data_IF_874517216946
#
_entry.id   IF_874517216946
#
_cell.length_a   1.000
_cell.length_b   1.000
_cell.length_c   1.000
_cell.angle_alpha   90.00
_cell.angle_beta   90.00
_cell.angle_gamma   90.00
#
_symmetry.space_group_name_H-M   'P 1'
#
loop_
_entity.id
_entity.type
_entity.pdbx_description
1 polymer ?
#
# COMPACT_ATOMS: atom_id res chain seq x y z
N UNK A 1 -23.23 39.51 -41.62
CA UNK A 1 -23.41 40.44 -40.03
C UNK A 1 -24.21 39.52 -39.28
N UNK A 2 -25.19 38.76 -39.49
CA UNK A 2 -25.89 37.50 -38.53
C UNK A 2 -24.71 36.66 -37.24
N UNK A 3 -24.27 36.07 -38.15
CA UNK A 3 -23.33 35.21 -37.65
C UNK A 3 -22.37 35.97 -36.61
N UNK A 4 -22.08 36.62 -36.92
CA UNK A 4 -21.08 37.45 -35.84
C UNK A 4 -21.83 37.97 -34.15
N UNK A 5 -22.89 37.92 -34.86
CA UNK A 5 -24.02 38.21 -33.55
C UNK A 5 -24.06 36.72 -32.34
N UNK A 6 -24.18 36.18 -32.90
CA UNK A 6 -24.40 34.52 -32.50
C UNK A 6 -23.28 34.09 -31.59
N UNK A 7 -21.70 34.50 -31.96
CA UNK A 7 -20.79 34.13 -31.68
C UNK A 7 -20.28 34.87 -30.62
N UNK A 8 -20.60 36.27 -30.40
CA UNK A 8 -20.35 37.36 -29.12
C UNK A 8 -21.70 36.94 -28.16
N UNK A 9 -22.69 36.64 -28.39
CA UNK A 9 -23.87 35.92 -27.74
C UNK A 9 -23.14 34.96 -26.63
N UNK A 10 -22.74 33.93 -27.51
CA UNK A 10 -22.26 32.47 -26.50
C UNK A 10 -21.17 32.92 -25.97
N UNK A 11 -20.00 33.60 -26.38
CA UNK A 11 -19.21 33.95 -25.43
C UNK A 11 -19.00 34.87 -24.34
N UNK A 12 -20.45 35.85 -24.08
CA UNK A 12 -20.74 36.58 -23.19
C UNK A 12 -21.77 36.08 -22.00
N UNK A 13 -22.25 35.31 -22.66
CA UNK A 13 -23.12 33.94 -21.55
C UNK A 13 -22.45 33.23 -20.75
N UNK A 14 -20.86 32.54 -21.71
CA UNK A 14 -20.01 31.53 -20.70
C UNK A 14 -19.04 32.75 -19.90
N UNK A 15 -18.97 34.03 -20.36
CA UNK A 15 -18.16 35.03 -19.56
C UNK A 15 -18.79 35.44 -18.21
N UNK A 16 -20.34 35.59 -18.05
CA UNK A 16 -21.07 36.14 -17.11
C UNK A 16 -21.19 34.89 -15.96
N UNK A 17 -21.65 33.39 -16.83
CA UNK A 17 -21.37 32.36 -15.79
C UNK A 17 -20.00 32.44 -15.14
N UNK A 18 -18.81 32.44 -15.37
CA UNK A 18 -17.29 32.24 -15.16
C UNK A 18 -17.11 33.67 -14.11
N UNK A 19 -17.95 34.84 -13.93
CA UNK A 19 -18.04 35.75 -12.74
C UNK A 19 -19.49 35.88 -12.49
N UNK A 20 -20.07 34.99 -11.87
CA UNK A 20 -21.30 34.70 -11.38
C UNK A 20 -20.69 34.32 -9.81
N UNK A 21 -20.85 35.19 -8.54
CA UNK A 21 -20.54 35.00 -7.53
C UNK A 21 -21.07 33.44 -7.37
N UNK A 22 -19.97 32.15 -6.56
CA UNK A 22 -21.20 31.26 -6.10
C UNK A 22 -21.95 31.40 -5.25
N UNK A 23 -22.84 30.62 -5.82
CA UNK A 23 -24.27 30.92 -4.39
C UNK A 23 -24.60 30.03 -3.36
N UNK A 24 -24.60 30.37 -2.18
CA UNK A 24 -24.59 29.73 -1.11
C UNK A 24 -25.03 28.59 -0.46
N UNK A 25 -25.73 27.54 -1.72
CA UNK A 25 -25.55 26.53 -1.84
C UNK A 25 -23.93 25.75 -2.76
N UNK A 26 -23.68 26.75 -3.57
CA UNK A 26 -22.14 26.22 -4.23
C UNK A 26 -21.59 25.82 -3.10
N UNK A 27 -21.45 27.16 -2.08
CA UNK A 27 -20.40 27.26 -1.05
C UNK A 27 -20.42 25.93 -0.38
N UNK A 28 -21.90 25.55 0.13
CA UNK A 28 -21.98 24.77 1.11
C UNK A 28 -21.50 23.33 0.51
N UNK A 29 -21.72 22.63 -0.51
CA UNK A 29 -21.21 21.65 -1.27
C UNK A 29 -19.78 22.04 -1.68
N UNK A 30 -19.24 22.81 -1.76
CA UNK A 30 -17.99 23.12 -1.78
C UNK A 30 -17.06 22.91 -0.54
N UNK A 31 -17.68 23.01 0.44
CA UNK A 31 -17.31 22.76 1.56
C UNK A 31 -17.43 21.52 2.59
N UNK A 32 -18.74 20.65 1.98
CA UNK A 32 -18.74 19.73 2.41
C UNK A 32 -17.68 18.53 1.05
N UNK A 33 -17.52 18.85 -0.19
CA UNK A 33 -16.57 18.28 -0.58
C UNK A 33 -15.04 18.30 -0.16
N UNK A 34 -14.45 19.34 0.29
CA UNK A 34 -13.41 19.84 1.35
C UNK A 34 -13.46 19.08 2.47
N UNK A 35 -14.05 19.22 3.44
CA UNK A 35 -14.41 18.22 4.73
C UNK A 35 -14.63 16.82 4.75
N UNK A 36 -14.87 16.33 3.46
CA UNK A 36 -14.90 15.05 2.72
C UNK A 36 -13.39 14.51 1.98
N UNK A 37 -12.71 15.71 1.37
CA UNK A 37 -11.58 15.02 0.83
C UNK A 37 -10.68 15.47 2.34
N UNK A 38 -10.59 16.12 3.31
CA UNK A 38 -9.56 15.92 4.11
C UNK A 38 -9.72 14.35 5.03
N UNK A 39 -11.00 14.19 5.06
CA UNK A 39 -11.65 12.98 5.97
C UNK A 39 -10.73 11.88 5.14
N UNK A 40 -11.08 11.82 3.87
CA UNK A 40 -10.29 10.85 3.02
C UNK A 40 -8.65 11.24 2.54
N UNK A 41 -8.63 12.04 3.07
CA UNK A 41 -6.94 12.20 2.87
C UNK A 41 -6.08 11.30 4.33
N UNK A 42 -7.08 12.26 5.66
CA UNK A 42 -6.12 11.19 6.57
C UNK A 42 -6.67 10.04 6.82
N UNK A 43 -7.40 9.48 5.87
CA UNK A 43 -8.13 7.56 5.72
C UNK A 43 -6.61 7.11 5.02
N UNK A 44 -6.39 7.80 3.91
CA UNK A 44 -5.30 7.53 2.93
C UNK A 44 -4.13 7.38 3.74
N UNK A 45 -3.84 8.62 4.23
CA UNK A 45 -2.40 8.32 5.19
C UNK A 45 -2.57 7.39 6.17
N UNK A 46 -3.41 7.02 7.00
CA UNK A 46 -3.59 6.09 7.84
C UNK A 46 -3.07 4.77 7.16
N UNK A 47 -3.97 4.35 5.85
CA UNK A 47 -3.88 3.05 5.31
C UNK A 47 -2.28 3.28 4.99
N UNK A 48 -2.34 4.30 3.77
CA UNK A 48 -0.54 3.88 3.75
C UNK A 48 0.73 3.51 4.77
N UNK A 49 0.63 4.07 5.97
CA UNK A 49 1.02 3.86 7.51
C UNK A 49 0.92 1.84 7.57
N UNK A 50 -0.27 1.80 7.53
CA UNK A 50 -0.73 0.46 8.09
C UNK A 50 -0.39 -0.39 6.92
N UNK A 51 0.04 0.16 5.80
CA UNK A 51 0.25 -0.90 4.21
C UNK A 51 1.94 -1.49 4.15
N UNK A 52 2.67 0.55 4.65
CA UNK A 52 3.94 -0.06 4.87
C UNK A 52 4.79 -0.89 6.41
N UNK A 53 3.95 -1.11 7.30
CA UNK A 53 4.13 -1.70 8.32
C UNK A 53 3.72 -3.65 8.22
N UNK A 54 3.04 -3.22 7.01
CA UNK A 54 2.03 -5.19 6.79
C UNK A 54 2.91 -4.84 5.92
N UNK A 55 3.96 -4.16 5.44
CA UNK A 55 5.08 -4.74 3.87
C UNK A 55 5.88 -5.09 4.57
N UNK A 56 6.65 -4.37 5.54
CA UNK A 56 7.60 -4.58 6.48
C UNK A 56 7.81 -6.12 6.93
N UNK A 57 6.40 -6.38 7.65
CA UNK A 57 6.29 -7.93 7.98
C UNK A 57 6.01 -8.41 6.94
N UNK A 58 5.23 -8.51 5.53
CA UNK A 58 5.55 -9.03 4.44
C UNK A 58 6.65 -9.86 3.94
N UNK A 59 7.73 -8.47 4.52
CA UNK A 59 9.14 -8.78 3.36
C UNK A 59 10.20 -10.13 4.63
N UNK A 60 9.48 -9.42 6.10
CA UNK A 60 10.47 -10.61 7.10
C UNK A 60 9.82 -11.89 6.94
N UNK A 61 8.38 -11.94 6.68
CA UNK A 61 8.13 -13.45 6.47
C UNK A 61 8.73 -14.03 4.80
N UNK A 62 9.69 -13.29 4.23
CA UNK A 62 10.23 -14.19 3.37
C UNK A 62 11.76 -14.32 4.27
N UNK A 63 12.06 -14.28 5.03
CA UNK A 63 13.05 -14.93 6.07
C UNK A 63 12.10 -16.04 6.64
N UNK A 64 12.97 -17.16 6.02
CA UNK A 64 12.47 -18.77 6.64
C UNK A 64 12.82 -19.35 8.02
N UNK A 65 11.83 -19.00 8.75
CA UNK A 65 11.57 -19.50 10.13
C UNK A 65 12.27 -21.09 10.17
N UNK A 66 11.18 -21.48 9.11
CA UNK A 66 11.74 -23.06 8.89
C UNK A 66 13.14 -23.22 9.37
N UNK A 67 14.30 -22.26 7.92
CA UNK A 67 15.76 -22.74 8.16
C UNK A 67 16.27 -22.22 9.22
N UNK A 68 15.92 -21.24 10.09
CA UNK A 68 15.95 -21.05 11.40
C UNK A 68 15.82 -21.98 12.80
N UNK A 69 14.30 -22.79 12.58
CA UNK A 69 14.13 -24.03 13.42
C UNK A 69 15.07 -25.15 12.80
N UNK A 70 14.98 -24.85 11.66
CA UNK A 70 16.06 -26.51 11.19
C UNK A 70 17.27 -26.63 11.60
N UNK A 71 18.12 -25.13 11.56
CA UNK A 71 19.25 -25.12 12.19
C UNK A 71 19.67 -25.51 14.09
N UNK A 72 18.57 -25.58 14.28
CA UNK A 72 18.56 -26.15 15.61
C UNK A 72 18.39 -27.45 15.55
N UNK A 73 17.77 -28.17 14.56
CA UNK A 73 17.27 -29.46 14.72
C UNK A 73 18.60 -30.46 13.69
N UNK A 74 19.40 -29.39 13.19
CA UNK A 74 20.80 -29.67 12.18
C UNK A 74 22.03 -29.78 13.57
N UNK A 75 21.73 -29.19 14.59
CA UNK A 75 22.61 -29.04 15.98
C UNK A 75 22.25 -30.39 16.44
N UNK A 76 21.60 -31.01 16.32
CA UNK A 76 21.11 -32.12 17.45
C UNK A 76 21.81 -33.31 16.40
N UNK A 77 22.34 -32.93 15.51
CA UNK A 77 22.54 -34.44 14.38
C UNK A 77 23.75 -34.28 13.73
N UNK A 78 24.90 -34.26 14.58
CA UNK A 78 26.22 -34.00 14.49
C UNK A 78 26.50 -35.14 13.45
N UNK A 79 25.98 -36.01 13.53
CA UNK A 79 26.77 -37.31 12.63
C UNK A 79 26.73 -36.93 11.04
N UNK A 80 26.10 -35.57 10.80
CA UNK A 80 25.92 -34.95 9.18
C UNK A 80 27.22 -34.30 9.30
N UNK A 81 28.13 -34.00 10.08
CA UNK A 81 29.27 -32.89 9.79
C UNK A 81 30.30 -33.85 8.66
N UNK A 82 30.22 -34.44 8.26
CA UNK A 82 30.79 -35.08 7.31
C UNK A 82 30.54 -34.80 6.28
N UNK A 83 29.63 -34.09 5.69
CA UNK A 83 28.89 -34.08 4.27
C UNK A 83 29.38 -31.94 4.40
N UNK A 84 30.24 -31.52 3.50
CA UNK A 84 30.27 -29.82 3.74
C UNK A 84 29.53 -29.20 3.59
N UNK A 85 28.44 -29.61 3.54
CA UNK A 85 27.10 -28.87 2.82
C UNK A 85 26.39 -28.59 4.53
N UNK A 86 26.74 -29.52 5.44
CA UNK A 86 26.15 -29.55 7.30
C UNK A 86 26.73 -28.10 7.79
N UNK A 87 28.13 -27.37 7.56
CA UNK A 87 28.40 -25.94 8.02
C UNK A 87 27.63 -25.31 7.02
N UNK A 88 27.30 -25.19 5.63
CA UNK A 88 26.67 -24.51 4.60
C UNK A 88 25.42 -23.86 5.52
N UNK A 89 24.65 -25.59 5.33
CA UNK A 89 23.59 -25.23 6.10
C UNK A 89 23.38 -24.72 7.69
N UNK A 90 24.16 -24.44 8.23
CA UNK A 90 24.50 -24.46 9.46
C UNK A 90 24.41 -22.44 9.64
N UNK A 91 25.22 -21.78 8.40
CA UNK A 91 24.98 -20.76 8.96
C UNK A 91 23.97 -19.66 8.48
N UNK A 92 24.23 -18.51 8.95
CA UNK A 92 22.95 -17.37 9.51
C UNK A 92 21.67 -17.36 8.11
N UNK A 93 20.28 -17.78 8.36
CA UNK A 93 19.38 -18.26 7.41
C UNK A 93 19.43 -16.47 6.87
N UNK A 94 19.11 -16.60 5.69
CA UNK A 94 18.90 -15.80 4.75
C UNK A 94 18.17 -15.92 3.63
N UNK A 95 17.91 -14.78 2.55
CA UNK A 95 16.62 -15.49 1.44
C UNK A 95 16.60 -16.32 0.92
N UNK A 96 17.96 -17.20 0.82
CA UNK A 96 18.96 -17.78 0.08
C UNK A 96 19.28 -19.17 0.83
N UNK A 97 18.78 -19.48 2.37
CA UNK A 97 18.51 -20.66 2.92
C UNK A 97 18.72 -21.41 2.35
N UNK A 98 18.50 -22.79 2.99
CA UNK A 98 18.49 -23.94 2.76
C UNK A 98 18.51 -25.20 3.97
N UNK A 99 18.56 -24.58 4.88
CA UNK A 99 18.69 -25.61 6.34
C UNK A 99 17.74 -26.66 6.23
N UNK A 100 16.49 -26.30 6.17
CA UNK A 100 14.95 -26.81 6.33
C UNK A 100 15.44 -28.24 5.18
N UNK A 101 15.67 -27.79 3.82
CA UNK A 101 15.43 -28.54 2.60
C UNK A 101 17.02 -29.31 2.91
N UNK A 102 18.03 -29.09 3.36
CA UNK A 102 18.47 -29.98 3.53
C UNK A 102 18.99 -31.05 4.74
N UNK A 103 18.49 -30.56 6.16
CA UNK A 103 17.51 -31.65 7.34
C UNK A 103 16.63 -32.61 6.71
N UNK A 104 15.97 -32.27 5.71
CA UNK A 104 14.96 -33.14 4.86
C UNK A 104 15.94 -33.99 4.40
N UNK A 105 16.73 -33.53 3.25
CA UNK A 105 17.50 -34.04 2.37
C UNK A 105 18.69 -35.80 3.20
N UNK A 106 18.91 -35.33 4.42
CA UNK A 106 19.81 -36.16 5.23
C UNK A 106 18.85 -37.45 5.42
N UNK A 107 17.82 -37.15 6.05
CA UNK A 107 16.93 -38.27 6.69
C UNK A 107 15.07 -38.14 6.27
N UNK A 108 14.95 -38.36 4.88
CA UNK A 108 13.95 -37.78 4.65
C UNK A 108 12.41 -38.64 5.32
N UNK A 109 12.98 -40.18 5.60
CA UNK A 109 11.80 -41.00 6.29
C UNK A 109 11.70 -40.47 7.63
N UNK A 110 12.77 -40.11 8.35
CA UNK A 110 12.63 -39.47 10.08
C UNK A 110 12.33 -38.14 10.01
N UNK A 111 12.93 -37.68 8.97
CA UNK A 111 12.87 -35.77 9.01
C UNK A 111 11.80 -35.11 8.20
N UNK A 112 10.73 -35.71 7.82
CA UNK A 112 9.68 -35.33 6.71
C UNK A 112 8.53 -34.98 7.52
N UNK A 113 8.22 -35.05 8.74
CA UNK A 113 7.01 -34.37 9.78
C UNK A 113 7.60 -33.52 9.98
N UNK A 114 9.04 -33.27 11.11
CA UNK A 114 9.53 -31.62 11.23
C UNK A 114 9.58 -30.97 10.19
N UNK A 115 9.82 -31.28 8.82
CA UNK A 115 10.27 -30.40 7.68
C UNK A 115 9.04 -29.80 7.26
N UNK A 116 7.34 -30.59 7.76
CA UNK A 116 6.32 -30.25 6.99
C UNK A 116 5.98 -29.24 7.79
N UNK A 117 6.05 -29.46 9.43
CA UNK A 117 5.45 -28.87 10.24
C UNK A 117 6.33 -27.67 10.40
N UNK A 118 7.55 -27.05 10.00
CA UNK A 118 8.29 -26.14 9.80
C UNK A 118 7.83 -25.15 8.77
N UNK A 119 7.53 -26.26 7.50
CA UNK A 119 7.55 -25.05 6.01
C UNK A 119 5.40 -24.83 6.29
N UNK A 120 4.85 -25.61 6.74
CA UNK A 120 3.23 -25.32 6.84
C UNK A 120 3.52 -23.40 7.76
N UNK A 121 4.01 -23.17 9.01
CA UNK A 121 3.40 -21.98 9.48
C UNK A 121 4.37 -21.15 8.77
N UNK A 122 5.72 -20.87 8.13
CA UNK A 122 6.08 -19.69 7.21
C UNK A 122 5.45 -19.70 5.89
N UNK A 123 4.69 -20.74 5.35
CA UNK A 123 3.80 -20.36 4.30
C UNK A 123 2.09 -19.81 4.58
N UNK A 124 1.81 -19.90 5.82
CA UNK A 124 1.00 -19.79 6.62
C UNK A 124 1.10 -17.88 6.59
N UNK A 125 2.00 -18.03 7.86
CA UNK A 125 2.48 -16.53 7.61
C UNK A 125 2.80 -15.48 6.61
N UNK A 126 3.40 -16.00 5.50
CA UNK A 126 4.05 -15.52 4.32
C UNK A 126 2.51 -15.38 3.68
N UNK A 127 1.90 -16.15 3.45
CA UNK A 127 -0.06 -15.64 2.89
C UNK A 127 -0.16 -14.36 3.83
N UNK A 128 -0.51 -14.82 4.74
CA UNK A 128 -1.37 -13.91 5.51
C UNK A 128 -0.83 -12.38 5.48
N UNK A 129 0.42 -12.13 6.21
CA UNK A 129 1.12 -11.04 5.86
C UNK A 129 1.20 -10.43 4.36
N UNK A 130 1.74 -11.47 3.35
CA UNK A 130 1.64 -11.10 1.77
C UNK A 130 -0.06 -10.52 1.16
N UNK A 131 -1.01 -11.07 1.67
CA UNK A 131 -2.38 -10.89 2.11
C UNK A 131 -3.13 -9.39 2.34
N UNK A 132 -2.63 -9.76 3.82
CA UNK A 132 -3.04 -8.62 4.33
C UNK A 132 -2.24 -7.32 3.79
N UNK A 133 -1.13 -7.10 3.36
CA UNK A 133 -0.34 -6.14 2.63
C UNK A 133 -1.02 -5.57 1.46
N UNK A 134 -1.16 -6.51 0.66
CA UNK A 134 -1.73 -6.12 -0.45
C UNK A 134 -3.47 -5.66 -0.47
N UNK A 135 -4.09 -6.06 0.32
CA UNK A 135 -5.28 -5.85 0.94
C UNK A 135 -5.27 -3.80 1.35
N UNK A 136 -4.60 -3.68 2.24
CA UNK A 136 -3.79 -2.61 2.63
C UNK A 136 -3.95 -1.48 1.91
N UNK A 137 -2.64 -2.08 1.00
CA UNK A 137 -2.20 -1.30 -0.47
C UNK A 137 -4.25 -0.99 -1.51
N UNK A 138 -4.30 -1.98 -1.72
CA UNK A 138 -5.88 -1.71 -2.86
C UNK A 138 -6.49 -0.69 -2.00
N UNK A 139 -6.90 -0.61 -0.47
CA UNK A 139 -7.38 0.10 0.50
C UNK A 139 -6.94 1.09 0.30
N UNK A 140 -5.81 1.77 0.22
CA UNK A 140 -5.13 2.94 0.07
C UNK A 140 -5.00 3.76 -1.25
N UNK A 141 -5.10 2.59 -2.51
CA UNK A 141 -5.27 3.03 -3.53
C UNK A 141 -6.71 3.34 -3.83
N UNK A 142 -7.59 3.04 -3.27
CA UNK A 142 -9.01 3.95 -3.28
C UNK A 142 -9.24 4.89 -2.25
N UNK A 143 -9.14 4.55 -1.38
CA UNK A 143 -8.94 5.97 -0.61
C UNK A 143 -8.79 7.30 -1.76
N UNK A 144 -7.25 6.95 -1.86
CA UNK A 144 -6.89 8.04 -2.82
C UNK A 144 -7.42 8.58 -3.73
N UNK A 145 -7.66 6.98 -4.84
CA UNK A 145 -8.48 7.95 -6.00
C UNK A 145 -10.04 8.28 -5.35
N UNK A 146 -11.07 8.49 -4.45
CA UNK A 146 -11.74 8.72 -3.68
C UNK A 146 -11.41 10.20 -3.35
N UNK A 147 -10.58 10.47 -2.83
CA UNK A 147 -9.54 11.83 -2.09
C UNK A 147 -9.59 12.76 -3.75
N UNK A 148 -8.60 12.31 -4.81
CA UNK A 148 -8.62 13.00 -6.16
C UNK A 148 -10.26 13.24 -6.96
N UNK A 149 -11.14 12.09 -6.80
CA UNK A 149 -12.14 12.95 -7.42
C UNK A 149 -12.74 13.90 -6.68
N UNK A 150 -12.97 14.13 -5.34
CA UNK A 150 -13.27 14.84 -4.34
C UNK A 150 -12.73 16.21 -4.81
N UNK A 151 -11.49 16.96 -5.25
CA UNK A 151 -10.86 17.52 -5.38
C UNK A 151 -11.22 17.87 -6.69
N UNK A 152 -11.36 16.81 -8.12
CA UNK A 152 -11.57 17.26 -9.56
C UNK A 152 -12.98 17.69 -9.34
N UNK A 153 -14.06 17.20 -8.83
CA UNK A 153 -15.57 17.30 -8.76
C UNK A 153 -15.73 18.40 -7.64
N UNK A 154 -15.22 19.40 -7.04
CA UNK A 154 -14.96 20.33 -6.11
C UNK A 154 -15.34 21.54 -7.05
N UNK A 155 -16.64 22.31 -6.51
CA UNK A 155 -17.17 23.19 -7.35
C UNK A 155 -15.85 24.39 -6.84
N UNK A 156 -16.26 25.07 -7.81
CA UNK A 156 -15.23 26.29 -8.01
C UNK A 156 -15.42 27.10 -7.01
N UNK A 157 -13.72 28.16 -6.02
CA UNK A 157 -14.02 29.49 -4.95
C UNK A 157 -14.58 30.52 -5.10
N UNK A 158 -14.72 31.24 -4.47
CA UNK A 158 -15.07 32.42 -4.94
C UNK A 158 -13.21 32.70 -5.39
N UNK A 159 -13.63 33.26 -6.88
CA UNK A 159 -12.68 34.32 -6.99
C UNK A 159 -13.03 35.38 -6.49
N UNK A 160 -12.04 36.15 -5.80
CA UNK A 160 -11.99 37.39 -5.06
C UNK A 160 -11.13 37.84 -6.01
N UNK A 161 -12.11 38.87 -6.87
CA UNK A 161 -11.82 40.34 -7.48
C UNK A 161 -11.35 41.29 -6.51
N UNK A 162 -9.66 41.04 -6.20
CA UNK A 162 -9.26 41.76 -5.77
C UNK A 162 -8.98 42.83 -6.56
N UNK A 163 -10.28 43.85 -6.32
CA UNK A 163 -9.94 45.20 -7.06
C UNK A 163 -8.98 46.27 -6.31
N UNK A 164 -7.62 46.04 -6.53
CA UNK A 164 -6.68 46.99 -5.82
C UNK A 164 -6.58 46.49 -4.27
N UNK A 165 -5.22 46.86 -4.21
CA UNK A 165 -4.44 46.30 -2.93
C UNK A 165 -3.68 45.42 -2.88
N UNK A 166 -2.47 44.72 -3.46
CA UNK A 166 -1.52 44.44 -2.72
C UNK A 166 -1.29 45.07 -2.05
N UNK A 167 -1.49 44.47 -0.26
CA UNK A 167 -1.01 44.50 0.95
C UNK A 167 0.21 43.14 1.53
N UNK A 168 1.07 43.47 1.12
CA UNK A 168 2.51 42.71 2.15
C UNK A 168 2.66 41.29 1.76
#
# INVERSE_FOLDING_TARGET
MRQIVLVLVATLLTGQALLAEPSAETLQTRREFLNLHQIMGLTTLSLWLATNLAGDKAKDSLYRESDEKARFLLLAHPEYSSDPLYYAALQEPGPRSFTAEYFLSKDPTNNLLPYLALKQNDEWEARRSGSLHRNLAYATFLSYAITASLAYFAPEGVEYKREGVDSI
#
